data_IF_855025534934
#
_entry.id   IF_855025534934
#
_cell.length_a   1.000
_cell.length_b   1.000
_cell.length_c   1.000
_cell.angle_alpha   90.00
_cell.angle_beta   90.00
_cell.angle_gamma   90.00
#
_symmetry.space_group_name_H-M   'P 1'
#
loop_
_entity.id
_entity.type
_entity.pdbx_description
1 polymer ?
#
# COMPACT_ATOMS: atom_id res chain seq x y z
N UNK A 1 0.45 -45.04 -15.91
CA UNK A 1 0.16 -44.08 -15.05
C UNK A 1 0.51 -42.64 -15.45
N UNK A 2 -0.73 -42.07 -15.67
CA UNK A 2 -0.71 -40.85 -16.30
C UNK A 2 -0.31 -40.02 -14.80
N UNK A 3 0.52 -39.21 -14.44
CA UNK A 3 0.38 -38.41 -13.48
C UNK A 3 0.06 -37.39 -13.90
N UNK A 4 -0.82 -36.73 -12.56
CA UNK A 4 -1.65 -35.73 -12.79
C UNK A 4 -1.37 -34.58 -13.09
N UNK A 5 -1.31 -33.79 -14.79
CA UNK A 5 -0.68 -32.69 -14.97
C UNK A 5 -1.47 -31.64 -13.92
N UNK A 6 -0.43 -30.84 -13.18
CA UNK A 6 -0.97 -29.71 -12.85
C UNK A 6 -1.75 -28.59 -13.81
N UNK A 7 -2.59 -29.05 -14.16
CA UNK A 7 -3.60 -28.14 -14.79
C UNK A 7 -3.72 -26.94 -13.82
N UNK A 8 -3.60 -25.48 -14.23
CA UNK A 8 -3.09 -24.09 -13.86
C UNK A 8 -4.17 -23.99 -12.16
N UNK A 9 -3.24 -24.12 -11.36
CA UNK A 9 -4.28 -23.67 -10.42
C UNK A 9 -4.17 -22.10 -10.43
N UNK A 10 -5.71 -21.30 -11.16
CA UNK A 10 -6.05 -20.59 -11.19
C UNK A 10 -5.49 -19.40 -10.24
N UNK A 11 -4.50 -18.06 -10.47
CA UNK A 11 -4.29 -17.76 -9.49
C UNK A 11 -5.67 -17.34 -8.84
N UNK A 12 -6.14 -16.76 -7.44
CA UNK A 12 -7.16 -16.07 -6.41
C UNK A 12 -6.96 -14.69 -6.99
N UNK A 13 -8.01 -14.00 -7.42
CA UNK A 13 -7.94 -12.63 -7.56
C UNK A 13 -9.42 -11.61 -7.68
N UNK A 14 -9.34 -10.85 -6.55
CA UNK A 14 -10.23 -9.93 -6.78
C UNK A 14 -11.55 -9.55 -7.74
N UNK A 15 -10.60 -9.57 -8.96
CA UNK A 15 -11.64 -9.31 -10.04
C UNK A 15 -12.37 -10.99 -10.85
N UNK A 16 -12.11 -12.08 -9.84
CA UNK A 16 -12.77 -13.04 -10.03
C UNK A 16 -14.36 -13.02 -9.81
N UNK A 17 -15.19 -13.73 -10.05
CA UNK A 17 -16.46 -14.07 -9.97
C UNK A 17 -16.46 -14.29 -8.24
N UNK A 18 -17.01 -13.61 -7.30
CA UNK A 18 -17.28 -14.16 -5.76
C UNK A 18 -17.75 -15.42 -5.73
N UNK A 19 -18.70 -15.98 -6.30
CA UNK A 19 -19.38 -17.04 -6.48
C UNK A 19 -18.13 -18.23 -6.31
N UNK A 20 -17.62 -18.51 -7.69
CA UNK A 20 -16.65 -19.44 -7.87
C UNK A 20 -15.10 -19.20 -7.76
N UNK A 21 -15.12 -17.82 -7.03
CA UNK A 21 -13.71 -17.77 -6.15
C UNK A 21 -13.80 -17.76 -4.77
N UNK A 22 -14.67 -18.03 -4.31
CA UNK A 22 -15.21 -18.45 -2.46
C UNK A 22 -14.60 -16.83 -2.26
N UNK A 23 -14.73 -15.53 -2.53
CA UNK A 23 -14.45 -14.59 -1.68
C UNK A 23 -15.46 -14.27 -0.51
N UNK A 24 -15.00 -14.32 0.62
CA UNK A 24 -15.52 -14.68 1.81
C UNK A 24 -15.92 -12.86 2.93
N UNK A 25 -15.22 -11.90 2.05
CA UNK A 25 -15.40 -10.63 2.28
C UNK A 25 -15.77 -9.53 1.64
N UNK A 26 -15.99 -8.19 2.03
CA UNK A 26 -16.74 -7.21 1.50
C UNK A 26 -15.64 -6.09 2.04
N UNK A 27 -15.23 -5.20 0.89
CA UNK A 27 -14.56 -4.22 1.09
C UNK A 27 -15.56 -3.18 0.34
N UNK A 28 -16.49 -2.12 1.17
CA UNK A 28 -17.24 -1.37 0.97
C UNK A 28 -16.46 0.06 0.90
N UNK A 29 -16.38 0.59 -0.23
CA UNK A 29 -15.94 2.33 -0.51
C UNK A 29 -16.84 2.92 -0.84
N UNK A 30 -17.02 3.93 0.25
CA UNK A 30 -17.86 4.84 -0.18
C UNK A 30 -17.12 6.43 -0.36
N UNK A 31 -17.75 7.26 -1.24
CA UNK A 31 -16.77 8.84 -1.83
C UNK A 31 -17.96 9.35 -2.17
N UNK A 32 -17.20 10.79 -2.52
CA UNK A 32 -18.54 11.84 -3.02
C UNK A 32 -18.00 12.51 -4.44
N UNK A 33 -18.37 11.97 -5.42
CA UNK A 33 -18.26 12.53 -6.67
C UNK A 33 -18.32 13.76 -7.25
N UNK A 34 -17.79 14.01 -8.22
CA UNK A 34 -17.78 15.67 -9.31
C UNK A 34 -19.21 16.54 -8.35
N UNK A 35 -20.49 15.70 -8.67
CA UNK A 35 -21.76 16.21 -8.22
C UNK A 35 -21.95 16.57 -6.85
N UNK A 36 -21.07 15.79 -5.68
CA UNK A 36 -20.81 15.98 -4.63
C UNK A 36 -22.56 14.60 -4.04
N UNK A 37 -22.20 13.67 -4.98
CA UNK A 37 -23.71 13.33 -4.71
C UNK A 37 -22.69 11.64 -3.90
N UNK A 38 -23.29 10.94 -3.13
CA UNK A 38 -22.66 9.78 -2.57
C UNK A 38 -22.86 8.02 -3.08
N UNK A 39 -21.53 8.08 -3.58
CA UNK A 39 -21.63 6.96 -4.05
C UNK A 39 -20.92 5.85 -3.73
N UNK A 40 -21.19 4.50 -3.66
CA UNK A 40 -20.09 3.24 -2.97
C UNK A 40 -19.94 2.26 -4.08
N UNK A 41 -18.91 1.60 -3.96
CA UNK A 41 -18.33 0.79 -5.16
C UNK A 41 -17.98 -0.53 -3.77
N UNK A 42 -18.71 -1.46 -4.32
CA UNK A 42 -18.41 -3.08 -3.66
C UNK A 42 -17.32 -3.86 -4.42
N UNK A 43 -16.02 -4.14 -3.25
CA UNK A 43 -15.53 -4.91 -3.57
C UNK A 43 -15.42 -6.45 -2.84
N UNK A 44 -15.61 -7.36 -3.95
CA UNK A 44 -15.71 -8.78 -3.24
C UNK A 44 -13.88 -9.16 -2.81
N UNK A 45 -13.53 -9.33 -1.59
CA UNK A 45 -12.45 -10.00 -1.13
C UNK A 45 -11.68 -11.26 -0.35
N UNK A 46 -10.90 -11.64 -0.78
CA UNK A 46 -10.45 -13.35 0.21
C UNK A 46 -10.09 -13.14 1.57
N UNK A 47 -10.21 -12.72 2.53
CA UNK A 47 -9.76 -12.64 4.04
C UNK A 47 -8.24 -13.17 4.19
N UNK A 48 -7.87 -14.14 3.63
CA UNK A 48 -6.53 -14.55 3.85
C UNK A 48 -5.55 -14.12 3.29
N UNK A 49 -5.74 -13.57 2.19
CA UNK A 49 -5.30 -12.63 1.40
C UNK A 49 -5.05 -11.21 1.48
N UNK A 50 -6.45 -10.48 1.88
CA UNK A 50 -6.21 -9.28 2.52
C UNK A 50 -5.74 -8.95 3.66
N UNK A 51 -5.95 -9.45 4.60
CA UNK A 51 -5.60 -9.87 6.11
C UNK A 51 -4.50 -9.99 6.76
N UNK A 52 -4.01 -10.90 5.77
CA UNK A 52 -2.55 -12.08 6.08
C UNK A 52 -1.39 -11.42 5.21
N UNK A 53 -0.14 -12.01 5.58
CA UNK A 53 1.37 -12.13 5.08
C UNK A 53 1.67 -10.40 4.87
N UNK A 54 2.88 -10.01 3.76
CA UNK A 54 3.58 -8.51 4.00
C UNK A 54 2.68 -7.57 3.29
N UNK A 55 1.82 -7.65 2.62
CA UNK A 55 0.58 -6.49 2.32
C UNK A 55 -0.55 -6.41 2.59
N UNK A 56 -1.03 -6.90 3.79
CA UNK A 56 -1.96 -7.08 4.49
C UNK A 56 -2.49 -5.87 4.64
N UNK A 57 -3.78 -5.60 4.78
CA UNK A 57 -4.42 -4.37 5.73
C UNK A 57 -4.71 -4.52 7.05
N UNK A 58 -3.86 -4.26 7.63
CA UNK A 58 -4.29 -3.91 8.76
C UNK A 58 -6.03 -3.68 9.40
N UNK A 59 -6.38 -2.60 8.52
CA UNK A 59 -7.58 -2.42 8.97
C UNK A 59 -8.81 -3.51 8.75
N UNK A 60 -8.39 -4.31 7.87
CA UNK A 60 -9.58 -5.24 7.47
C UNK A 60 -9.06 -6.75 8.31
N UNK A 61 -7.80 -6.60 8.29
CA UNK A 61 -7.40 -7.67 9.96
C UNK A 61 -8.05 -7.41 10.99
N UNK A 62 -8.19 -5.98 11.52
CA UNK A 62 -9.16 -5.64 12.77
C UNK A 62 -10.56 -5.87 12.42
N UNK A 63 -11.05 -5.35 11.35
CA UNK A 63 -12.42 -5.46 11.79
C UNK A 63 -12.83 -6.96 11.58
N UNK A 64 -12.05 -8.03 10.91
CA UNK A 64 -12.29 -9.54 10.44
C UNK A 64 -11.95 -10.06 12.15
N UNK A 65 -11.22 -9.53 13.04
CA UNK A 65 -10.98 -9.83 14.28
C UNK A 65 -12.32 -9.93 15.46
N UNK A 66 -12.52 -8.31 14.99
CA UNK A 66 -13.79 -8.02 15.94
C UNK A 66 -14.84 -8.43 15.27
N UNK A 67 -15.24 -9.22 14.39
CA UNK A 67 -16.26 -9.58 13.99
C UNK A 67 -16.20 -10.92 14.20
N UNK A 68 -14.95 -11.53 14.59
CA UNK A 68 -15.03 -13.09 15.12
C UNK A 68 -15.24 -13.01 16.14
N UNK A 69 -14.67 -12.23 17.12
CA UNK A 69 -14.83 -12.03 18.52
C UNK A 69 -16.19 -11.49 19.10
N UNK A 70 -17.18 -10.93 18.30
CA UNK A 70 -18.53 -10.84 18.57
C UNK A 70 -19.62 -11.72 18.04
N UNK A 71 -19.13 -12.79 17.19
CA UNK A 71 -19.72 -13.85 17.10
C UNK A 71 -19.72 -15.33 17.95
N UNK A 72 -17.84 -14.85 18.66
CA UNK A 72 -17.79 -15.92 19.76
C UNK A 72 -18.52 -15.63 20.84
N UNK A 73 -18.84 -14.81 21.40
CA UNK A 73 -19.20 -13.94 22.33
C UNK A 73 -20.82 -13.68 22.49
N UNK A 74 -21.50 -13.43 21.50
CA UNK A 74 -22.85 -13.21 21.06
C UNK A 74 -23.71 -14.33 19.95
N UNK A 75 -23.59 -15.74 20.10
CA UNK A 75 -24.20 -17.05 18.98
C UNK A 75 -25.31 -16.26 18.68
N UNK A 76 -26.22 -15.99 19.26
CA UNK A 76 -27.66 -15.34 19.20
C UNK A 76 -27.53 -13.73 17.73
N UNK A 77 -26.81 -13.08 17.78
CA UNK A 77 -26.52 -12.24 16.85
C UNK A 77 -26.07 -13.00 15.29
N UNK A 78 -25.22 -13.78 15.52
CA UNK A 78 -24.93 -14.57 14.55
C UNK A 78 -25.94 -15.24 13.81
N UNK A 79 -26.77 -16.16 14.60
CA UNK A 79 -27.94 -17.05 13.98
C UNK A 79 -28.82 -16.20 13.60
N UNK A 80 -28.85 -15.18 14.11
CA UNK A 80 -29.93 -14.15 13.67
C UNK A 80 -30.04 -13.02 12.37
N UNK A 81 -28.73 -12.68 12.31
CA UNK A 81 -28.18 -11.96 11.23
C UNK A 81 -28.23 -13.29 10.01
N UNK A 82 -27.69 -14.71 10.28
CA UNK A 82 -27.77 -15.77 8.95
C UNK A 82 -29.07 -15.43 9.10
N UNK A 83 -30.11 -15.57 9.44
CA UNK A 83 -31.26 -15.76 9.33
C UNK A 83 -32.44 -14.51 8.40
N UNK A 84 -31.77 -13.80 8.73
CA UNK A 84 -31.93 -12.16 8.14
C UNK A 84 -31.29 -12.44 6.63
N UNK A 85 -30.74 -12.27 6.39
CA UNK A 85 -29.53 -12.97 5.06
C UNK A 85 -30.51 -13.53 4.41
N UNK A 86 -30.59 -15.11 5.16
CA UNK A 86 -31.39 -16.12 4.11
C UNK A 86 -33.44 -15.20 3.64
N UNK A 87 -33.87 -14.54 5.13
CA UNK A 87 -35.33 -14.11 4.46
C UNK A 87 -34.84 -13.27 3.98
N UNK A 88 -33.76 -12.25 3.06
CA UNK A 88 -33.67 -11.42 2.17
C UNK A 88 -34.19 -9.72 3.05
N UNK A 89 -34.20 -9.45 4.26
CA UNK A 89 -33.92 -8.52 4.69
C UNK A 89 -32.46 -8.18 4.95
N UNK A 90 -32.93 -6.73 4.35
CA UNK A 90 -31.44 -6.18 4.01
C UNK A 90 -30.89 -5.83 5.73
N UNK A 91 -30.22 -6.39 6.20
CA UNK A 91 -29.29 -6.26 7.27
C UNK A 91 -27.59 -5.78 6.93
N UNK A 92 -27.08 -5.36 7.77
CA UNK A 92 -26.07 -4.44 6.99
C UNK A 92 -25.12 -6.47 6.77
N UNK A 93 -24.44 -6.28 5.69
CA UNK A 93 -23.51 -7.52 5.50
C UNK A 93 -22.46 -7.61 6.72
N UNK A 94 -22.64 -9.04 7.59
CA UNK A 94 -21.69 -9.40 8.43
C UNK A 94 -20.39 -8.91 8.58
N UNK A 95 -19.83 -9.29 7.00
CA UNK A 95 -18.46 -9.58 6.82
C UNK A 95 -17.51 -8.27 5.65
N UNK A 96 -17.85 -6.87 6.43
CA UNK A 96 -17.72 -6.17 5.45
C UNK A 96 -16.50 -4.69 6.25
N UNK A 97 -15.78 -4.61 5.36
CA UNK A 97 -14.88 -3.28 6.24
C UNK A 97 -15.68 -1.95 4.98
N UNK A 98 -15.40 -0.94 6.18
CA UNK A 98 -16.00 0.08 5.08
C UNK A 98 -14.82 1.34 4.78
N UNK A 99 -14.43 1.77 3.95
CA UNK A 99 -13.30 2.66 3.75
C UNK A 99 -14.33 3.86 3.00
N UNK A 100 -14.17 5.12 3.91
CA UNK A 100 -14.35 6.30 3.34
C UNK A 100 -13.40 7.43 2.81
N UNK A 101 -13.54 7.82 1.58
CA UNK A 101 -12.60 8.20 0.83
C UNK A 101 -13.44 9.76 0.60
N UNK A 102 -12.56 10.74 0.45
CA UNK A 102 -13.02 11.84 0.12
C UNK A 102 -13.24 12.35 -1.15
N UNK A 103 -12.43 11.87 -2.33
CA UNK A 103 -12.93 12.26 -3.56
C UNK A 103 -12.73 10.93 -4.89
N UNK A 104 -13.94 10.67 -5.45
CA UNK A 104 -13.48 10.02 -6.67
C UNK A 104 -12.25 9.72 -6.94
N UNK A 105 -11.11 10.45 -7.37
CA UNK A 105 -9.78 10.23 -7.91
C UNK A 105 -9.04 8.94 -7.30
N UNK A 106 -9.48 8.91 -5.63
CA UNK A 106 -9.29 8.05 -4.44
C UNK A 106 -10.07 7.13 -4.99
N UNK A 107 -11.26 6.69 -4.97
CA UNK A 107 -12.03 5.81 -5.30
C UNK A 107 -11.50 4.94 -6.76
N UNK A 108 -10.96 5.46 -7.74
CA UNK A 108 -10.84 4.91 -9.05
C UNK A 108 -9.66 4.35 -8.82
N UNK A 109 -8.74 4.66 -7.76
CA UNK A 109 -7.19 3.69 -7.13
C UNK A 109 -7.19 2.91 -6.25
N UNK A 110 -8.39 2.86 -6.07
CA UNK A 110 -8.78 1.54 -5.06
C UNK A 110 -8.00 -0.02 -5.92
N UNK A 111 -8.42 -0.35 -7.41
CA UNK A 111 -8.57 -1.20 -7.87
C UNK A 111 -6.89 -1.64 -7.90
N UNK A 112 -6.36 -0.49 -7.74
CA UNK A 112 -4.57 -0.25 -7.94
C UNK A 112 -3.97 -1.00 -6.71
N UNK A 113 -4.74 -0.68 -5.59
CA UNK A 113 -4.31 -1.04 -4.22
C UNK A 113 -4.34 -2.38 -3.71
N UNK A 114 -5.90 -2.73 -4.15
CA UNK A 114 -6.48 -4.36 -4.55
C UNK A 114 -5.03 -5.20 -5.18
N UNK A 115 -4.67 -4.62 -6.65
CA UNK A 115 -3.94 -5.69 -7.64
C UNK A 115 -2.53 -5.62 -6.42
N UNK A 116 -2.25 -4.58 -6.16
CA UNK A 116 -0.83 -4.46 -4.84
C UNK A 116 -0.93 -5.89 -3.81
N UNK A 117 -2.23 -5.92 -3.55
CA UNK A 117 -2.65 -6.81 -2.20
C UNK A 117 -2.55 -8.36 -2.80
N UNK A 118 -3.19 -8.72 -4.24
CA UNK A 118 -3.31 -9.88 -4.83
C UNK A 118 -2.25 -10.30 -5.58
N UNK A 119 -1.70 -9.46 -5.87
CA UNK A 119 -0.07 -9.75 -6.97
C UNK A 119 1.10 -9.42 -6.94
N UNK A 120 2.05 -10.12 -6.59
CA UNK A 120 3.40 -9.89 -6.53
C UNK A 120 4.26 -9.25 -7.22
N UNK A 121 3.68 -9.31 -8.49
CA UNK A 121 4.73 -8.74 -9.69
C UNK A 121 3.88 -7.89 -10.57
N UNK A 122 2.89 -7.08 -10.03
CA UNK A 122 2.00 -6.68 -11.38
C UNK A 122 1.67 -5.33 -10.80
N UNK A 123 2.24 -4.39 -11.06
CA UNK A 123 1.89 -3.03 -11.57
C UNK A 123 3.39 -2.00 -12.23
N UNK A 124 2.95 -2.21 -14.00
CA UNK A 124 3.69 -1.58 -14.70
C UNK A 124 2.63 -0.26 -14.95
N UNK A 125 2.18 0.07 -13.95
CA UNK A 125 1.32 1.20 -14.34
C UNK A 125 2.66 2.66 -13.73
N UNK A 126 1.95 3.35 -14.93
CA UNK A 126 2.92 4.56 -14.71
C UNK A 126 2.76 5.49 -14.05
N UNK A 127 3.52 5.67 -12.57
CA UNK A 127 2.60 6.31 -11.31
C UNK A 127 3.38 8.08 -11.68
N UNK A 128 2.00 9.09 -11.67
CA UNK A 128 2.34 10.43 -11.80
C UNK A 128 2.84 10.87 -10.24
N UNK A 129 2.75 11.59 -9.85
CA UNK A 129 2.50 12.65 -8.65
C UNK A 129 0.79 12.55 -8.04
N UNK A 130 0.20 12.84 -8.44
CA UNK A 130 -1.66 12.50 -8.28
C UNK A 130 -2.19 11.03 -8.32
N UNK A 131 -1.60 10.29 -9.36
CA UNK A 131 -1.84 9.29 -8.72
C UNK A 131 -1.20 8.62 -7.53
N UNK A 132 -0.22 8.75 -7.33
CA UNK A 132 0.54 8.05 -6.13
C UNK A 132 -0.21 8.70 -4.27
N UNK A 133 -0.23 9.95 -4.83
CA UNK A 133 -1.40 10.44 -3.41
C UNK A 133 -2.55 9.41 -3.15
N UNK A 134 -3.15 9.75 -4.54
CA UNK A 134 -4.79 8.94 -4.33
C UNK A 134 -4.28 7.48 -3.80
N UNK A 135 -3.58 6.86 -4.66
CA UNK A 135 -3.07 5.72 -4.16
C UNK A 135 -2.57 5.34 -2.65
N UNK A 136 -1.64 6.58 -2.06
CA UNK A 136 -1.27 6.58 -0.71
C UNK A 136 -2.10 6.59 0.21
N UNK A 137 -3.47 7.67 0.27
CA UNK A 137 -4.48 7.74 0.73
C UNK A 137 -5.69 6.52 0.89
N UNK A 138 -5.65 5.88 0.23
CA UNK A 138 -6.54 4.62 -0.18
C UNK A 138 -5.64 3.59 0.95
N UNK A 139 -4.47 3.37 0.61
CA UNK A 139 -2.84 2.57 1.42
C UNK A 139 -3.38 2.96 2.56
N UNK A 140 -3.43 4.16 3.28
CA UNK A 140 -3.66 4.81 4.20
C UNK A 140 -4.99 4.31 5.28
N UNK A 141 -5.77 4.66 4.25
CA UNK A 141 -7.26 4.10 4.79
C UNK A 141 -7.64 2.95 5.12
N UNK A 142 -6.86 1.70 4.54
CA UNK A 142 -6.68 0.67 4.40
C UNK A 142 -5.50 -0.27 5.64
N UNK A 143 -4.46 0.56 5.95
CA UNK A 143 -3.79 0.82 6.93
C UNK A 143 -2.65 -0.32 6.01
N UNK A 144 -2.87 -0.07 4.76
CA UNK A 144 -1.41 -1.33 3.77
C UNK A 144 -0.14 -0.32 4.14
N UNK A 145 0.62 -1.10 5.03
CA UNK A 145 1.93 -0.12 5.57
C UNK A 145 3.20 -0.68 4.06
N UNK A 146 2.74 -1.59 3.76
CA UNK A 146 4.38 -2.08 2.71
C UNK A 146 3.82 -0.59 1.50
N UNK A 147 2.49 -0.73 1.32
CA UNK A 147 2.11 -0.24 0.02
C UNK A 147 2.75 1.83 0.42
N UNK A 148 2.22 2.31 1.57
CA UNK A 148 2.48 3.37 1.69
C UNK A 148 4.18 3.74 2.06
N UNK A 149 4.75 2.74 2.21
CA UNK A 149 6.22 2.62 2.16
C UNK A 149 6.77 2.81 0.58
N UNK A 150 6.53 1.68 0.02
CA UNK A 150 6.67 2.33 -1.56
C UNK A 150 6.10 3.47 -1.73
N UNK A 151 5.17 4.24 -1.63
CA UNK A 151 4.55 5.52 -2.14
C UNK A 151 5.55 6.62 -1.53
N UNK A 152 6.21 6.17 -0.52
CA UNK A 152 6.80 6.99 0.34
C UNK A 152 8.29 7.12 -0.64
N UNK A 153 8.93 5.86 -0.76
CA UNK A 153 10.21 6.06 -1.30
C UNK A 153 9.90 6.26 -3.05
N UNK A 154 8.70 5.67 -3.48
CA UNK A 154 8.61 6.90 -4.97
C UNK A 154 8.96 8.32 -5.19
N UNK A 155 8.56 8.76 -3.85
CA UNK A 155 8.42 10.50 -3.41
C UNK A 155 10.19 10.61 -3.22
N UNK A 156 10.82 9.81 -2.77
CA UNK A 156 12.51 10.09 -2.44
C UNK A 156 12.74 9.88 -3.71
N UNK A 157 12.72 9.29 -4.60
CA UNK A 157 13.37 8.95 -5.48
C UNK A 157 13.24 9.61 -7.00
N UNK A 158 11.60 9.75 -7.38
CA UNK A 158 11.57 11.08 -8.61
C UNK A 158 10.98 12.41 -8.23
N UNK A 159 11.00 13.02 -7.13
CA UNK A 159 11.20 14.21 -7.05
C UNK A 159 12.70 14.62 -7.45
N UNK A 160 12.51 15.95 -8.13
CA UNK A 160 13.49 16.31 -9.39
C UNK A 160 13.00 18.26 -8.97
N UNK A 161 14.31 18.97 -9.12
CA UNK A 161 14.24 20.20 -9.31
C UNK A 161 13.30 20.51 -10.54
N UNK A 162 12.46 19.59 -11.27
CA UNK A 162 11.97 20.32 -12.57
C UNK A 162 10.17 20.03 -12.23
N UNK A 163 10.31 18.98 -11.43
CA UNK A 163 8.93 18.38 -10.65
C UNK A 163 8.23 18.91 -9.59
N UNK A 164 9.29 19.07 -8.40
CA UNK A 164 9.06 19.27 -7.25
C UNK A 164 7.38 20.54 -6.51
N UNK A 165 6.94 21.28 -7.67
CA UNK A 165 5.95 22.03 -7.70
C UNK A 165 4.63 21.46 -7.92
N UNK A 166 4.43 20.25 -8.54
CA UNK A 166 3.66 19.37 -8.87
C UNK A 166 3.39 18.22 -8.05
N UNK A 167 4.71 17.50 -7.39
CA UNK A 167 4.38 16.77 -5.96
C UNK A 167 3.94 17.29 -4.93
N UNK A 168 4.57 18.90 -4.52
CA UNK A 168 4.00 19.59 -3.25
C UNK A 168 2.03 19.54 -3.76
N UNK A 169 2.15 19.96 -5.00
CA UNK A 169 0.51 20.62 -5.03
C UNK A 169 -0.39 19.20 -5.14
N UNK A 170 0.29 17.78 -5.63
CA UNK A 170 -0.69 16.73 -5.43
C UNK A 170 -0.40 16.37 -4.35
N UNK A 171 -0.27 16.26 -3.49
CA UNK A 171 -0.05 15.68 -2.02
C UNK A 171 -0.94 16.88 -0.84
N UNK A 172 -0.84 17.98 -1.34
CA UNK A 172 -1.44 19.02 -0.20
C UNK A 172 -2.99 19.00 -1.19
N UNK A 173 -3.12 18.57 -2.41
CA UNK A 173 -4.96 18.27 -2.83
C UNK A 173 -5.58 17.05 -2.49
N UNK A 174 -4.41 16.05 -2.31
CA UNK A 174 -5.09 15.06 -1.91
C UNK A 174 -5.17 14.65 -0.70
N UNK A 175 -4.71 15.47 0.12
CA UNK A 175 -4.65 15.54 1.78
C UNK A 175 -3.76 14.57 2.15
N UNK A 176 -2.41 14.14 1.91
CA UNK A 176 -1.62 13.31 2.07
C UNK A 176 -0.76 13.79 2.86
N UNK A 177 -0.88 14.44 3.95
CA UNK A 177 -0.03 14.94 4.98
C UNK A 177 1.04 14.11 4.81
N UNK A 178 1.53 13.21 5.21
CA UNK A 178 2.45 12.39 5.44
C UNK A 178 3.27 12.36 3.69
N UNK A 179 2.92 12.43 2.97
CA UNK A 179 4.12 12.76 1.58
C UNK A 179 4.34 14.13 1.20
N UNK A 180 3.39 15.10 1.88
CA UNK A 180 3.53 16.50 1.86
C UNK A 180 5.02 16.60 2.44
N UNK A 181 4.88 16.18 3.66
CA UNK A 181 6.32 16.17 4.69
C UNK A 181 7.27 15.51 4.27
N UNK A 182 7.09 14.36 3.31
CA UNK A 182 8.48 14.36 3.26
C UNK A 182 8.82 14.62 1.86
N UNK A 183 7.77 15.39 0.80
CA UNK A 183 8.02 15.99 -0.15
C UNK A 183 8.83 17.41 0.57
N UNK A 184 9.01 18.10 1.70
CA UNK A 184 9.05 19.13 2.17
C UNK A 184 10.50 18.64 3.04
N UNK A 185 10.74 17.63 3.62
CA UNK A 185 12.26 17.27 3.42
C UNK A 185 13.38 17.24 2.68
N UNK A 186 12.46 16.24 1.45
CA UNK A 186 13.67 16.15 0.34
C UNK A 186 13.71 17.33 0.27
N UNK A 187 12.31 18.49 -0.48
CA UNK A 187 13.16 19.91 -1.03
C UNK A 187 13.94 20.65 -0.53
N UNK A 188 14.00 20.51 0.90
CA UNK A 188 15.27 21.29 2.21
C UNK A 188 16.28 20.58 1.79
N UNK A 189 16.36 19.34 1.49
CA UNK A 189 17.71 18.77 1.53
C UNK A 189 18.64 19.27 0.28
N UNK A 190 17.76 19.40 -0.79
CA UNK A 190 18.09 19.77 -2.19
C UNK A 190 18.63 21.22 -2.58
N UNK A 191 17.61 22.14 -1.56
CA UNK A 191 18.32 23.54 -0.97
C UNK A 191 19.07 23.84 -0.72
N UNK A 192 19.82 22.99 0.58
CA UNK A 192 20.99 23.09 1.25
C UNK A 192 21.92 22.53 0.37
N UNK A 193 22.11 21.95 -0.24
CA UNK A 193 23.17 21.49 -1.42
C UNK A 193 22.82 22.88 -2.74
N UNK A 194 22.07 23.42 -3.06
CA UNK A 194 21.78 24.05 -4.07
C UNK A 194 20.81 25.17 -3.64
N UNK A 195 21.23 25.92 -3.25
CA UNK A 195 20.49 27.25 -2.68
C UNK A 195 19.45 27.95 -3.56
N UNK A 196 20.06 28.04 -5.05
CA UNK A 196 19.19 28.29 -6.44
C UNK A 196 18.09 27.91 -6.87
N UNK A 197 17.64 26.60 -5.82
CA UNK A 197 16.21 25.69 -6.25
C UNK A 197 15.23 26.32 -5.32
N UNK A 198 15.81 27.08 -4.18
CA UNK A 198 14.39 28.16 -3.57
C UNK A 198 13.80 29.07 -4.29
N UNK A 199 14.28 29.65 -5.54
CA UNK A 199 13.29 30.14 -6.44
C UNK A 199 12.42 29.47 -7.09
N UNK A 200 12.82 28.18 -7.39
CA UNK A 200 11.41 27.02 -8.10
C UNK A 200 10.72 26.73 -7.60
N UNK A 201 10.66 26.90 -5.77
CA UNK A 201 9.81 26.40 -4.89
C UNK A 201 8.42 27.45 -4.95
N UNK A 202 6.85 26.57 -5.56
CA UNK A 202 5.80 27.66 -5.56
C UNK A 202 6.20 28.55 -3.85
N UNK A 203 5.59 29.62 -4.24
CA UNK A 203 5.91 30.93 -2.71
C UNK A 203 5.39 29.98 -1.96
N UNK A 204 3.92 29.45 -2.15
CA UNK A 204 2.67 29.13 -0.66
C UNK A 204 3.64 28.32 0.08
N UNK A 205 4.77 27.03 -0.18
CA UNK A 205 5.20 25.95 0.62
C UNK A 205 6.49 26.85 1.21
N UNK A 206 7.21 27.83 0.41
CA UNK A 206 8.75 28.24 0.67
C UNK A 206 9.07 28.56 2.03
N UNK A 207 7.98 29.32 2.97
CA UNK A 207 8.41 29.57 4.10
C UNK A 207 8.32 28.17 4.94
N UNK A 208 7.21 27.31 4.95
CA UNK A 208 7.19 25.99 5.67
C UNK A 208 8.10 25.12 5.27
N UNK A 209 9.13 25.15 3.92
CA UNK A 209 10.17 24.35 3.94
C UNK A 209 11.10 25.02 4.46
N UNK A 210 11.32 26.00 4.89
CA UNK A 210 12.86 26.91 5.18
C UNK A 210 12.74 27.65 6.85
N UNK A 211 11.50 27.05 7.33
CA UNK A 211 11.28 27.37 8.67
C UNK A 211 11.49 25.74 9.22
N UNK A 212 12.59 26.17 10.45
CA UNK A 212 13.23 25.03 11.03
C UNK A 212 12.30 24.12 12.33
N UNK A 213 10.91 24.56 12.45
CA UNK A 213 10.66 23.42 12.93
C UNK A 213 10.22 22.84 12.68
N UNK A 214 11.00 21.66 13.29
CA UNK A 214 11.13 20.39 13.06
C UNK A 214 9.80 19.30 13.23
N UNK A 215 8.88 19.07 12.30
CA UNK A 215 8.49 17.99 12.40
C UNK A 215 9.06 17.02 11.90
N UNK A 216 10.29 16.29 12.77
CA UNK A 216 10.91 14.94 12.63
C UNK A 216 10.03 14.07 12.94
N UNK A 217 9.18 13.39 11.87
CA UNK A 217 8.52 12.35 11.73
C UNK A 217 9.45 10.87 11.48
N UNK A 218 10.87 11.28 12.21
CA UNK A 218 11.71 10.54 12.24
C UNK A 218 11.60 9.42 13.28
N UNK A 219 10.56 8.93 13.28
CA UNK A 219 10.22 7.30 13.96
C UNK A 219 9.39 6.06 12.78
N UNK A 220 9.66 6.00 11.52
CA UNK A 220 9.16 5.36 11.23
C UNK A 220 10.32 4.32 9.96
N UNK A 221 11.60 4.59 10.03
CA UNK A 221 12.65 4.03 9.72
C UNK A 221 13.72 3.22 10.33
N UNK A 222 13.41 3.34 11.74
CA UNK A 222 14.78 2.48 12.55
C UNK A 222 14.21 0.99 12.57
N UNK A 223 14.74 0.02 11.15
CA UNK A 223 14.92 -1.07 11.32
C UNK A 223 16.38 -1.28 10.10
N UNK A 224 17.23 -0.53 10.17
CA UNK A 224 18.95 -0.87 10.06
C UNK A 224 19.47 -1.21 11.95
N UNK A 225 19.49 -2.61 12.02
CA UNK A 225 20.64 -3.19 12.91
C UNK A 225 21.99 -3.25 12.47
N UNK A 226 22.76 -2.60 13.10
CA UNK A 226 24.25 -3.05 12.73
C UNK A 226 24.89 -3.79 12.65
N UNK A 227 25.40 -4.45 11.80
CA UNK A 227 26.70 -5.27 12.12
C UNK A 227 28.06 -4.49 11.01
N UNK A 228 28.63 -3.96 11.35
CA UNK A 228 30.04 -3.75 11.13
C UNK A 228 31.38 -4.28 11.69
N UNK A 229 31.80 -5.25 11.01
CA UNK A 229 33.30 -5.73 11.26
C UNK A 229 33.61 -6.08 12.64
N UNK A 230 34.84 -7.22 12.27
CA UNK A 230 35.78 -7.67 12.73
C UNK A 230 36.17 -8.66 14.12
N UNK A 231 37.12 -9.74 14.07
CA UNK A 231 37.70 -10.35 14.48
C UNK A 231 37.96 -11.45 13.71
N UNK A 232 39.42 -11.21 13.21
CA UNK A 232 40.55 -12.74 12.90
C UNK A 232 40.79 -13.72 14.27
N UNK A 233 40.55 -14.31 13.44
CA UNK A 233 40.92 -15.62 15.28
C UNK A 233 41.20 -17.05 15.07
N UNK A 234 41.73 -17.77 14.16
CA UNK A 234 41.74 -19.57 14.21
C UNK A 234 40.77 -19.80 14.96
N UNK A 235 40.39 -20.97 14.74
CA UNK A 235 41.05 -22.44 15.12
C UNK A 235 40.06 -23.61 14.22
N UNK A 236 40.82 -24.47 13.55
CA UNK A 236 40.59 -25.33 12.22
C UNK A 236 40.13 -26.76 13.49
N UNK A 237 38.77 -27.37 12.98
CA UNK A 237 39.00 -28.79 12.81
C UNK A 237 37.63 -29.62 12.57
N UNK A 238 37.32 -30.38 12.00
CA UNK A 238 36.66 -31.20 11.32
C UNK A 238 35.30 -31.09 10.93
N UNK A 239 34.60 -31.70 9.66
CA UNK A 239 33.81 -32.51 9.17
C UNK A 239 32.44 -33.31 9.87
N UNK A 240 31.81 -32.76 8.74
CA UNK A 240 30.22 -33.41 8.67
C UNK A 240 28.56 -33.15 9.57
N UNK A 241 27.75 -32.54 8.57
CA UNK A 241 26.57 -32.44 8.06
C UNK A 241 26.11 -31.49 7.21
N UNK A 242 25.75 -31.55 6.42
CA UNK A 242 25.00 -30.82 5.52
C UNK A 242 23.24 -31.13 5.45
N UNK A 243 22.22 -30.21 5.22
CA UNK A 243 21.76 -30.12 4.59
C UNK A 243 21.11 -28.42 4.11
N UNK A 244 21.28 -28.38 2.60
CA UNK A 244 21.06 -27.69 2.32
C UNK A 244 19.71 -26.44 2.57
N UNK A 245 20.35 -25.12 2.47
CA UNK A 245 19.90 -23.97 2.35
C UNK A 245 19.72 -23.62 1.01
N UNK A 246 18.13 -23.53 0.66
CA UNK A 246 17.91 -22.66 -0.69
C UNK A 246 16.54 -22.00 -0.34
N UNK A 247 16.72 -20.79 0.12
CA UNK A 247 15.83 -20.00 -0.14
C UNK A 247 15.75 -18.33 0.98
N UNK A 248 17.19 -17.66 0.16
CA UNK A 248 17.38 -16.54 0.88
C UNK A 248 16.55 -15.67 -0.07
N UNK A 249 15.55 -15.09 0.24
CA UNK A 249 15.66 -13.47 0.12
C UNK A 249 15.24 -12.72 -1.28
N UNK A 250 13.98 -12.79 -1.74
CA UNK A 250 13.45 -11.81 -2.81
C UNK A 250 13.01 -10.71 -2.44
N UNK A 251 13.14 -10.10 -1.60
CA UNK A 251 12.24 -8.94 -0.82
C UNK A 251 13.34 -7.64 -1.45
N UNK A 252 14.61 -8.40 -2.18
CA UNK A 252 15.61 -7.29 -2.84
C UNK A 252 15.60 -7.05 -4.18
N UNK A 253 14.50 -7.43 -4.78
CA UNK A 253 14.46 -7.56 -6.44
C UNK A 253 13.10 -6.62 -6.77
N UNK A 254 12.37 -5.79 -6.26
CA UNK A 254 11.59 -4.74 -6.35
C UNK A 254 11.63 -3.62 -6.64
N UNK A 255 12.86 -3.59 -6.29
CA UNK A 255 13.51 -2.07 -6.63
C UNK A 255 14.21 -1.78 -7.93
N UNK A 256 14.39 -2.67 -8.88
CA UNK A 256 14.98 -2.60 -10.07
C UNK A 256 14.21 -2.83 -11.26
N UNK A 257 12.82 -3.59 -10.58
CA UNK A 257 11.62 -3.47 -12.09
C UNK A 257 11.11 -2.12 -12.13
N UNK A 258 10.82 -1.08 -11.38
CA UNK A 258 10.20 0.34 -11.66
C UNK A 258 11.32 1.03 -12.69
N UNK A 259 12.20 1.04 -13.28
CA UNK A 259 13.07 1.31 -13.20
C UNK A 259 14.01 1.43 -14.71
N UNK A 260 13.19 0.57 -15.79
CA UNK A 260 14.00 0.89 -17.04
C UNK A 260 12.94 0.89 -18.34
N UNK A 261 12.38 2.34 -18.46
CA UNK A 261 12.36 2.86 -19.48
C UNK A 261 12.28 4.10 -19.60
N UNK A 262 13.28 4.93 -19.78
CA UNK A 262 13.03 6.43 -20.24
C UNK A 262 14.31 7.13 -20.81
N UNK A 263 15.43 6.37 -21.74
CA UNK A 263 15.92 6.89 -21.96
C UNK A 263 16.47 6.67 -23.83
N UNK A 264 15.77 6.85 -24.59
CA UNK A 264 15.43 6.73 -25.80
C UNK A 264 14.66 7.93 -27.00
N UNK A 265 15.32 9.28 -27.02
CA UNK A 265 16.29 9.86 -28.26
C UNK A 265 14.47 9.55 -29.18
N UNK A 266 13.48 11.05 -29.68
CA UNK A 266 13.76 11.31 -31.22
C UNK A 266 14.16 12.80 -31.45
N UNK A 267 14.75 12.58 -32.33
CA UNK A 267 15.63 13.63 -33.03
C UNK A 267 14.73 14.95 -33.10
#
# INVERSE_FOLDING_TARGET
PHSPTTEGLKRVSWKADPQTSFSDWILQVSYRDSNHIRQTNTYNVHKNIVAYGTRKSNSIFQHIMDNELKQKFDPSNGTEVELKNLLGKQGEPLNVTKLKLSSESQAQVVPLVLDFMYYTNETNHRMSADRSCNVFKVAEGLKVRALQTAIGEFYEMNLSPKNMGEFLKAATNAKADLLLAICKAKIRQMIAVQPELAQKVPQEFLQDILDHSVHSNRSYMDTKSHRSKKKKGIYQLSNDDTPSVSDIDDSYKMNHSLYQENVSFHS
#
